data_IF_334697280826
#
_entry.id   IF_334697280826
#
_cell.length_a   1.000
_cell.length_b   1.000
_cell.length_c   1.000
_cell.angle_alpha   90.00
_cell.angle_beta   90.00
_cell.angle_gamma   90.00
#
_symmetry.space_group_name_H-M   'P 1'
#
loop_
_entity.id
_entity.type
_entity.pdbx_description
1 polymer ?
#
# COMPACT_ATOMS: atom_id res chain seq x y z
N UNK A 1 10.06 27.36 8.05
CA UNK A 1 8.82 27.09 8.18
C UNK A 1 7.94 26.06 7.26
N UNK A 2 8.48 26.34 6.21
CA UNK A 2 7.81 25.73 4.72
C UNK A 2 8.56 24.39 5.13
N UNK A 3 9.70 24.44 5.36
CA UNK A 3 10.54 22.81 4.69
C UNK A 3 10.00 21.58 6.40
N UNK A 4 9.18 22.44 7.20
CA UNK A 4 9.23 21.20 8.16
C UNK A 4 7.15 20.81 7.83
N UNK A 5 6.70 21.33 7.44
CA UNK A 5 5.53 21.63 7.16
C UNK A 5 5.88 20.37 5.46
N UNK A 6 6.58 21.11 4.67
CA UNK A 6 6.92 19.72 3.32
C UNK A 6 7.28 18.57 3.60
N UNK A 7 8.04 18.47 4.52
CA UNK A 7 8.56 16.79 4.95
C UNK A 7 7.34 15.97 5.81
N UNK A 8 6.68 16.72 6.48
CA UNK A 8 5.52 16.58 6.78
C UNK A 8 4.15 15.67 6.62
N UNK A 9 4.05 16.39 4.83
CA UNK A 9 3.44 15.84 3.68
C UNK A 9 4.24 14.72 3.40
N UNK A 10 5.50 14.97 3.51
CA UNK A 10 6.17 13.92 2.55
C UNK A 10 6.03 12.06 3.26
N UNK A 11 6.51 12.31 4.10
CA UNK A 11 6.30 10.85 5.46
C UNK A 11 5.03 10.39 5.38
N UNK A 12 3.73 11.43 5.57
CA UNK A 12 2.32 11.09 5.41
C UNK A 12 2.05 10.27 3.99
N UNK A 13 2.97 10.91 2.73
CA UNK A 13 2.09 10.32 1.49
C UNK A 13 3.25 9.34 1.55
N UNK A 14 4.41 9.32 1.30
CA UNK A 14 5.29 7.91 1.20
C UNK A 14 4.96 6.89 1.82
N UNK A 15 4.36 7.24 3.03
CA UNK A 15 4.32 5.88 3.97
C UNK A 15 3.39 4.80 3.19
N UNK A 16 2.12 4.98 3.02
CA UNK A 16 1.15 4.31 1.97
C UNK A 16 1.90 3.76 0.76
N UNK A 17 2.09 4.47 0.30
CA UNK A 17 3.00 3.85 -1.32
C UNK A 17 4.30 2.99 -0.66
N UNK A 18 5.05 3.47 0.13
CA UNK A 18 6.12 2.41 0.45
C UNK A 18 5.62 1.19 1.24
N UNK A 19 4.85 0.78 1.85
CA UNK A 19 4.33 -0.52 2.26
C UNK A 19 3.20 -1.24 1.66
N UNK A 20 2.05 -0.36 0.47
CA UNK A 20 1.81 -1.25 -0.94
C UNK A 20 2.58 -1.67 -1.59
N UNK A 21 4.34 -0.99 -2.02
CA UNK A 21 5.32 -1.48 -2.86
C UNK A 21 6.17 -2.71 -2.26
N UNK A 22 6.03 -3.06 -0.91
CA UNK A 22 6.61 -3.99 -0.14
C UNK A 22 5.38 -5.07 -0.26
N UNK A 23 4.36 -5.10 0.21
CA UNK A 23 3.46 -6.04 -0.53
C UNK A 23 3.74 -6.42 -1.64
N UNK A 24 3.45 -5.87 -2.61
CA UNK A 24 3.79 -5.84 -4.25
C UNK A 24 4.87 -6.79 -4.54
N UNK A 25 5.93 -6.40 -3.99
CA UNK A 25 7.11 -7.20 -4.02
C UNK A 25 7.33 -8.45 -3.23
N UNK A 26 6.42 -8.63 -1.83
CA UNK A 26 6.72 -10.11 -1.79
C UNK A 26 5.78 -10.99 -2.43
N UNK A 27 4.50 -10.59 -3.08
CA UNK A 27 3.67 -11.32 -3.95
C UNK A 27 4.29 -11.40 -5.05
N UNK A 28 4.68 -10.63 -6.33
CA UNK A 28 5.09 -11.20 -7.09
C UNK A 28 6.95 -11.46 -7.14
N UNK A 29 7.00 -11.58 -6.25
CA UNK A 29 8.50 -12.70 -6.15
C UNK A 29 8.68 -13.65 -5.82
N UNK A 30 7.20 -14.04 -5.30
CA UNK A 30 6.71 -15.58 -5.62
C UNK A 30 6.15 -15.96 -6.60
N UNK A 31 6.03 -15.04 -7.76
CA UNK A 31 5.93 -15.69 -9.23
C UNK A 31 4.20 -15.16 -9.83
N UNK A 32 3.50 -14.48 -8.32
CA UNK A 32 2.23 -13.89 -8.73
C UNK A 32 2.07 -12.53 -9.24
N UNK A 33 1.53 -12.05 -9.80
CA UNK A 33 0.96 -10.92 -10.32
C UNK A 33 0.11 -10.18 -9.54
N UNK A 34 0.41 -9.09 -9.32
CA UNK A 34 -0.21 -8.06 -8.10
C UNK A 34 -0.66 -6.51 -8.60
N UNK A 35 -1.73 -6.64 -8.85
CA UNK A 35 -2.50 -5.54 -9.15
C UNK A 35 -3.87 -5.18 -8.36
N UNK A 36 -4.06 -5.85 -6.99
CA UNK A 36 -4.83 -5.77 -5.99
C UNK A 36 -4.29 -4.96 -4.87
N UNK A 37 -3.12 -4.23 -5.15
CA UNK A 37 -2.49 -2.94 -4.36
C UNK A 37 -3.45 -2.17 -3.76
N UNK A 38 -4.41 -1.52 -4.80
CA UNK A 38 -5.50 -0.75 -4.94
C UNK A 38 -6.68 -1.37 -3.73
N UNK A 39 -6.62 -2.37 -3.99
CA UNK A 39 -7.76 -3.41 -2.78
C UNK A 39 -7.24 -3.17 -1.63
N UNK A 40 -6.11 -3.98 -1.42
CA UNK A 40 -5.67 -3.87 0.22
C UNK A 40 -5.58 -2.16 0.90
N UNK A 41 -4.95 -1.27 -0.21
CA UNK A 41 -4.99 -0.10 0.41
C UNK A 41 -6.68 0.93 0.78
N UNK A 42 -7.54 0.42 0.41
CA UNK A 42 -8.69 0.52 0.29
C UNK A 42 -9.60 -0.42 1.63
N UNK A 43 -9.30 -1.62 1.43
CA UNK A 43 -9.38 -2.51 2.32
C UNK A 43 -9.23 -2.18 3.86
N UNK A 44 -7.55 -1.65 3.81
CA UNK A 44 -6.98 -1.57 5.36
C UNK A 44 -7.11 0.12 5.81
N UNK A 45 -7.48 1.09 4.89
CA UNK A 45 -8.58 2.46 4.99
C UNK A 45 -9.29 1.77 5.53
N UNK A 46 -10.60 1.56 5.17
CA UNK A 46 -11.52 0.92 5.68
C UNK A 46 -11.56 0.56 7.23
N UNK A 47 -11.52 -0.86 7.32
CA UNK A 47 -11.18 -1.40 8.64
C UNK A 47 -10.29 -0.93 9.72
N UNK A 48 -8.90 0.61 9.31
CA UNK A 48 -8.80 0.96 10.62
C UNK A 48 -9.28 1.94 11.07
N UNK A 49 -10.44 3.11 9.71
CA UNK A 49 -11.04 3.70 10.40
C UNK A 49 -12.54 2.70 11.05
N UNK A 50 -13.15 1.70 10.91
CA UNK A 50 -14.42 1.88 11.32
C UNK A 50 -13.56 1.00 12.69
N UNK A 51 -12.64 0.11 12.99
CA UNK A 51 -12.30 -0.43 14.23
C UNK A 51 -11.54 0.68 15.34
N UNK A 52 -10.71 1.36 14.76
CA UNK A 52 -10.51 3.05 15.40
C UNK A 52 -11.98 3.58 16.29
N UNK A 53 -12.65 4.02 14.93
CA UNK A 53 -14.57 4.33 15.69
C UNK A 53 -14.71 3.34 16.93
N UNK A 54 -14.96 1.78 16.18
CA UNK A 54 -15.53 1.42 17.24
C UNK A 54 -14.80 1.25 18.95
N UNK A 55 -13.20 1.16 18.71
CA UNK A 55 -12.44 1.00 20.22
C UNK A 55 -11.99 2.44 20.50
N UNK A 56 -11.24 3.46 20.04
CA UNK A 56 -10.70 4.29 20.35
C UNK A 56 -9.55 3.97 20.34
N UNK A 57 -9.00 3.09 19.91
CA UNK A 57 -7.56 2.79 19.86
C UNK A 57 -6.77 2.65 18.69
N UNK A 58 -5.68 3.35 18.48
CA UNK A 58 -4.95 3.11 17.23
C UNK A 58 -4.41 2.24 16.73
N UNK A 59 -4.37 1.04 17.89
CA UNK A 59 -3.15 0.01 17.76
C UNK A 59 -4.23 -1.26 17.34
N UNK A 60 -5.33 -1.14 17.58
CA UNK A 60 -6.46 -1.94 17.29
C UNK A 60 -6.83 -1.42 15.62
N UNK A 61 -7.22 -0.22 15.55
CA UNK A 61 -6.84 0.42 13.96
C UNK A 61 -5.60 -0.83 13.22
N UNK A 62 -4.74 -0.19 13.50
CA UNK A 62 -3.66 -0.86 12.82
C UNK A 62 -3.54 -2.38 12.73
N UNK A 63 -4.00 -3.02 13.67
CA UNK A 63 -4.21 -4.59 13.65
C UNK A 63 -5.27 -4.95 13.12
N UNK A 64 -6.42 -3.97 12.87
CA UNK A 64 -8.11 -4.80 11.99
C UNK A 64 -7.03 -4.59 10.45
N UNK A 65 -6.48 -3.60 10.04
CA UNK A 65 -5.98 -3.20 8.79
C UNK A 65 -5.12 -4.10 8.28
N UNK A 66 -4.22 -4.79 9.11
CA UNK A 66 -3.26 -5.69 8.70
C UNK A 66 -3.99 -7.01 8.15
N UNK A 67 -5.06 -7.27 9.10
CA UNK A 67 -6.01 -8.52 9.43
C UNK A 67 -6.75 -8.49 8.36
N UNK A 68 -7.55 -7.37 7.66
CA UNK A 68 -7.98 -7.28 6.44
C UNK A 68 -7.59 -7.37 5.44
N UNK A 69 -6.46 -7.30 5.30
CA UNK A 69 -5.44 -7.24 3.98
C UNK A 69 -4.58 -8.81 4.23
N UNK A 70 -4.63 -9.73 5.08
CA UNK A 70 -4.90 -10.76 5.31
C UNK A 70 -5.21 -11.73 4.59
N UNK A 71 -6.72 -11.55 4.81
CA UNK A 71 -7.93 -12.09 4.33
C UNK A 71 -8.12 -11.66 3.13
N UNK A 72 -7.48 -10.42 2.34
CA UNK A 72 -8.23 -10.13 1.23
C UNK A 72 -6.91 -10.72 0.20
N UNK A 73 -5.70 -11.11 0.95
CA UNK A 73 -4.66 -11.79 0.09
C UNK A 73 -4.88 -12.92 -0.02
N UNK A 74 -5.23 -13.71 1.25
CA UNK A 74 -5.94 -15.10 1.10
C UNK A 74 -7.15 -15.25 0.29
N UNK A 75 -8.16 -14.56 0.20
CA UNK A 75 -9.33 -14.35 -0.93
C UNK A 75 -8.62 -14.33 -2.18
N UNK A 76 -7.17 -13.61 -2.49
CA UNK A 76 -6.19 -13.44 -3.68
C UNK A 76 -6.39 -14.75 -3.99
N UNK A 77 -5.46 -15.27 -3.04
CA UNK A 77 -4.60 -16.60 -2.74
C UNK A 77 -5.19 -17.78 -3.33
N UNK A 78 -6.64 -17.52 -3.03
CA UNK A 78 -7.77 -18.88 -3.20
C UNK A 78 -8.03 -19.09 -4.34
N UNK A 79 -8.18 -18.16 -5.46
CA UNK A 79 -8.46 -17.52 -6.54
C UNK A 79 -7.11 -17.72 -7.71
N UNK A 80 -6.62 -17.10 -7.26
CA UNK A 80 -5.04 -17.44 -7.96
C UNK A 80 -4.16 -17.93 -8.38
N UNK A 81 -4.20 -18.77 -7.07
CA UNK A 81 -3.28 -19.79 -6.76
C UNK A 81 -3.51 -21.19 -6.98
N UNK A 82 -5.15 -21.18 -5.84
CA UNK A 82 -5.42 -22.93 -5.62
C UNK A 82 -6.46 -23.28 -7.01
N UNK A 83 -7.22 -22.05 -7.62
CA UNK A 83 -8.57 -22.00 -8.37
C UNK A 83 -7.91 -21.75 -9.72
N UNK A 84 -6.33 -21.52 -9.79
CA UNK A 84 -5.18 -21.42 -10.79
C UNK A 84 -6.40 -20.25 -12.05
N UNK A 85 -6.94 -19.19 -11.49
CA UNK A 85 -7.58 -18.52 -11.97
C UNK A 85 -6.16 -17.07 -12.44
N UNK A 86 -6.54 -16.63 -13.79
CA UNK A 86 -5.55 -15.24 -14.29
C UNK A 86 -5.59 -14.24 -12.86
N UNK A 87 -4.37 -14.18 -12.13
CA UNK A 87 -3.72 -12.99 -11.31
C UNK A 87 -4.16 -11.57 -11.98
N UNK A 88 -4.36 -11.50 -13.07
CA UNK A 88 -4.65 -9.95 -13.20
C UNK A 88 -6.26 -9.68 -13.09
N UNK A 89 -7.40 -10.91 -13.62
CA UNK A 89 -8.52 -10.67 -13.15
C UNK A 89 -8.85 -10.52 -12.16
N UNK A 90 -7.93 -11.47 -11.08
CA UNK A 90 -8.68 -12.01 -9.93
C UNK A 90 -8.34 -10.03 -9.32
N UNK A 91 -7.14 -9.79 -9.75
CA UNK A 91 -6.52 -8.52 -9.06
C UNK A 91 -7.82 -7.05 -9.41
N UNK A 92 -7.96 -7.27 -10.59
CA UNK A 92 -9.33 -6.00 -10.82
C UNK A 92 -10.24 -6.32 -10.35
N UNK A 93 -10.84 -7.89 -10.16
CA UNK A 93 -12.56 -8.04 -9.94
C UNK A 93 -12.14 -7.99 -7.34
N UNK A 94 -10.95 -8.04 -7.75
CA UNK A 94 -10.67 -7.52 -6.15
C UNK A 94 -10.36 -6.18 -5.63
N UNK A 95 -10.43 -5.35 -6.75
CA UNK A 95 -10.23 -3.93 -6.63
C UNK A 95 -11.67 -3.25 -6.73
N UNK A 96 -12.71 -3.89 -7.54
CA UNK A 96 -14.09 -3.41 -7.98
C UNK A 96 -14.92 -3.77 -6.86
N UNK A 97 -14.03 -5.06 -6.53
CA UNK A 97 -15.39 -5.11 -5.22
C UNK A 97 -15.03 -4.80 -3.91
N UNK A 98 -13.63 -4.31 -3.53
CA UNK A 98 -13.10 -3.30 -2.50
C UNK A 98 -13.82 -1.93 -2.62
N UNK A 99 -13.81 -1.42 -4.24
CA UNK A 99 -13.97 -0.52 -3.97
C UNK A 99 -16.05 0.28 -4.10
N UNK A 100 -16.47 -1.35 -4.53
CA UNK A 100 -18.17 -1.55 -4.31
C UNK A 100 -18.79 -1.79 -2.68
N UNK A 101 -17.81 -2.72 -2.51
CA UNK A 101 -18.16 -3.29 -0.83
C UNK A 101 -17.49 -2.52 0.53
N UNK A 102 -16.60 -1.39 0.06
CA UNK A 102 -16.20 -0.15 1.32
C UNK A 102 -17.61 1.03 1.18
N UNK A 103 -17.97 1.00 -0.04
CA UNK A 103 -19.16 2.14 -0.01
C UNK A 103 -20.91 1.39 0.15
N UNK A 104 -20.46 0.34 -0.12
CA UNK A 104 -21.94 -0.46 0.59
C UNK A 104 -21.75 -0.62 2.30
N UNK A 105 -20.80 -0.97 2.47
CA UNK A 105 -20.54 -0.86 4.31
C UNK A 105 -20.91 0.07 5.11
N UNK A 106 -20.02 1.40 3.83
CA UNK A 106 -20.55 2.86 4.57
C UNK A 106 -21.67 2.69 4.74
N UNK A 107 -22.81 2.57 3.82
CA UNK A 107 -23.89 3.24 3.62
C UNK A 107 -24.67 2.21 5.31
N UNK A 108 -24.12 1.43 4.92
CA UNK A 108 -25.00 0.19 5.99
C UNK A 108 -25.06 0.55 7.50
N UNK A 109 -23.45 0.98 7.76
CA UNK A 109 -22.91 1.50 8.82
C UNK A 109 -23.24 2.86 9.90
N UNK A 110 -23.13 3.79 8.60
CA UNK A 110 -22.99 5.04 9.16
C UNK A 110 -24.29 5.76 7.97
N UNK A 111 -25.19 5.33 7.09
CA UNK A 111 -26.05 6.14 6.03
C UNK A 111 -25.58 6.78 5.29
N UNK A 112 -24.20 6.74 4.94
CA UNK A 112 -23.50 7.54 3.92
C UNK A 112 -22.83 6.49 3.31
N UNK A 113 -22.95 6.92 1.88
CA UNK A 113 -21.52 6.23 0.52
C UNK A 113 -20.60 6.80 0.57
N UNK A 114 -20.35 7.67 0.87
CA UNK A 114 -19.29 9.03 0.99
C UNK A 114 -18.09 9.13 1.61
N UNK A 115 -18.67 9.14 2.76
CA UNK A 115 -17.65 9.13 4.30
C UNK A 115 -17.82 8.90 5.50
N UNK A 116 -17.14 7.81 6.15
CA UNK A 116 -17.31 7.58 7.67
C UNK A 116 -17.13 8.89 8.53
N UNK A 117 -17.73 8.70 9.99
CA UNK A 117 -17.75 9.77 10.86
C UNK A 117 -16.16 10.17 11.41
N UNK A 118 -15.95 11.16 11.56
CA UNK A 118 -14.09 11.78 11.90
C UNK A 118 -13.88 10.61 13.29
N UNK A 119 -12.81 10.78 13.00
CA UNK A 119 -12.07 9.60 14.62
C UNK A 119 -11.73 10.76 15.05
N UNK A 120 -12.04 10.94 16.90
CA UNK A 120 -11.93 11.31 17.80
C UNK A 120 -10.32 12.33 17.88
N UNK A 121 -9.30 13.21 16.87
CA UNK A 121 -8.63 13.43 17.65
C UNK A 121 -8.76 14.02 19.20
N UNK A 122 -7.10 13.76 19.56
CA UNK A 122 -6.74 14.11 20.64
C UNK A 122 -6.79 15.74 20.86
N UNK A 123 -7.66 16.64 21.44
CA UNK A 123 -7.52 17.37 22.00
C UNK A 123 -6.76 17.88 22.60
N UNK A 124 -5.88 17.92 22.28
CA UNK A 124 -4.02 18.32 22.87
C UNK A 124 -3.24 19.21 22.37
N UNK A 125 -3.43 20.43 21.85
CA UNK A 125 -2.82 21.51 21.94
C UNK A 125 -3.18 22.28 20.96
N UNK A 126 -4.22 23.64 20.40
CA UNK A 126 -4.85 24.88 20.50
C UNK A 126 -3.53 25.87 20.71
N UNK A 127 -2.03 25.38 20.30
CA UNK A 127 -1.35 26.62 20.63
C UNK A 127 0.55 26.29 20.09
N UNK A 128 0.59 25.69 19.52
CA UNK A 128 1.97 25.36 18.49
C UNK A 128 1.93 26.04 17.19
N UNK A 129 2.82 26.55 16.58
CA UNK A 129 2.81 26.74 15.00
C UNK A 129 2.35 25.52 14.55
N UNK A 130 1.42 25.85 13.73
CA UNK A 130 1.22 24.88 12.15
C UNK A 130 1.92 24.00 11.73
N UNK A 131 3.12 24.71 11.87
CA UNK A 131 4.26 23.49 11.14
C UNK A 131 4.80 22.32 12.17
N UNK A 132 4.82 22.51 13.59
CA UNK A 132 5.04 21.74 14.64
C UNK A 132 3.90 20.54 14.61
N UNK A 133 2.52 21.09 14.58
CA UNK A 133 1.75 20.28 14.96
C UNK A 133 1.38 19.47 13.58
N UNK A 134 1.74 19.98 12.42
CA UNK A 134 1.37 19.06 11.10
C UNK A 134 2.40 17.94 10.87
N UNK A 135 3.74 18.05 11.41
CA UNK A 135 4.86 17.16 11.74
C UNK A 135 4.53 16.71 12.85
N UNK A 136 3.85 16.78 14.20
CA UNK A 136 3.79 15.55 15.06
C UNK A 136 2.32 14.78 14.73
N UNK A 137 1.80 15.54 13.76
CA UNK A 137 0.51 14.68 13.68
C UNK A 137 1.08 13.17 12.48
N UNK A 138 1.45 13.81 11.36
CA UNK A 138 2.17 13.10 10.76
C UNK A 138 3.23 12.24 11.28
N UNK A 139 4.43 12.03 12.33
CA UNK A 139 5.13 11.45 13.38
C UNK A 139 4.26 10.47 14.54
N UNK A 140 3.12 11.02 15.12
CA UNK A 140 2.10 10.25 16.05
C UNK A 140 1.38 9.19 15.12
N UNK A 141 0.67 8.87 13.96
CA UNK A 141 0.84 7.85 13.33
C UNK A 141 2.11 6.62 13.43
N UNK A 142 1.52 5.79 13.78
CA UNK A 142 1.96 4.46 14.09
C UNK A 142 2.73 4.10 12.47
N UNK A 143 2.25 4.29 12.02
CA UNK A 143 2.54 3.69 10.11
C UNK A 143 3.86 3.88 9.48
N UNK A 144 3.99 5.46 9.98
CA UNK A 144 4.79 6.06 9.65
C UNK A 144 6.52 5.63 9.72
N UNK A 145 6.57 4.72 11.41
CA UNK A 145 7.35 4.23 11.72
C UNK A 145 7.43 2.57 11.10
N UNK A 146 6.36 2.16 11.49
CA UNK A 146 5.71 0.68 10.56
C UNK A 146 6.61 1.17 9.33
N UNK A 147 6.65 1.54 8.80
CA UNK A 147 7.14 1.46 7.26
C UNK A 147 8.62 1.41 7.02
N UNK A 148 9.73 2.22 8.02
CA UNK A 148 10.96 1.69 7.28
C UNK A 148 11.06 0.13 8.04
N UNK A 149 10.73 -0.11 9.46
CA UNK A 149 10.84 -1.19 10.08
C UNK A 149 10.43 -1.69 8.82
N UNK A 150 9.28 -2.17 7.92
CA UNK A 150 9.11 -3.38 7.45
C UNK A 150 9.60 -3.43 6.09
N UNK A 151 10.17 -2.51 6.01
CA UNK A 151 11.65 -2.25 4.63
C UNK A 151 12.78 -2.87 5.06
N UNK A 152 13.24 -2.95 6.06
CA UNK A 152 14.40 -4.09 6.47
C UNK A 152 13.65 -5.48 7.30
N UNK A 153 12.46 -5.39 7.42
CA UNK A 153 12.06 -6.81 7.69
C UNK A 153 11.76 -7.67 6.40
N UNK A 154 11.07 -6.92 5.33
CA UNK A 154 10.96 -7.53 4.20
C UNK A 154 12.57 -7.37 3.14
N UNK A 155 13.46 -7.22 3.34
CA UNK A 155 14.87 -6.79 3.34
C UNK A 155 15.74 -8.20 3.68
N UNK A 156 15.11 -8.53 4.97
CA UNK A 156 15.86 -9.61 5.79
C UNK A 156 14.89 -10.75 5.48
N UNK A 157 13.62 -11.20 5.51
CA UNK A 157 12.95 -12.22 4.98
C UNK A 157 13.25 -12.87 3.71
N UNK A 158 12.98 -11.41 2.86
CA UNK A 158 13.92 -12.64 1.37
C UNK A 158 15.25 -12.67 1.23
N UNK A 159 16.45 -11.63 1.78
CA UNK A 159 17.30 -12.25 1.79
C UNK A 159 18.29 -13.34 2.63
N UNK A 160 17.61 -13.21 3.78
CA UNK A 160 18.28 -14.26 4.90
C UNK A 160 17.68 -15.68 5.46
N UNK A 161 16.56 -15.17 5.02
CA UNK A 161 15.01 -16.87 5.52
C UNK A 161 15.09 -18.08 4.83
N UNK A 162 14.89 -19.01 5.04
CA UNK A 162 14.25 -19.48 4.10
C UNK A 162 13.17 -19.97 3.60
N UNK A 163 12.12 -18.92 4.04
CA UNK A 163 10.68 -18.58 3.53
C UNK A 163 11.29 -17.78 2.18
N UNK A 164 11.99 -16.83 2.57
CA UNK A 164 12.81 -15.62 1.21
C UNK A 164 13.67 -16.10 0.31
N UNK A 165 13.87 -17.29 0.34
CA UNK A 165 14.64 -17.86 -0.54
C UNK A 165 13.49 -19.33 -1.05
N UNK A 166 12.65 -19.61 -0.58
CA UNK A 166 11.25 -20.34 -1.33
C UNK A 166 10.92 -19.82 -1.92
N UNK A 167 10.49 -18.32 -1.76
CA UNK A 167 9.67 -17.43 -2.16
C UNK A 167 10.04 -17.21 -3.72
N UNK A 168 11.26 -16.52 -3.73
CA UNK A 168 12.14 -16.51 -4.94
C UNK A 168 12.33 -17.77 -5.74
N UNK A 169 12.72 -19.00 -5.43
CA UNK A 169 12.50 -20.12 -6.25
C UNK A 169 11.27 -20.16 -6.61
N UNK A 170 10.24 -19.82 -6.19
CA UNK A 170 9.00 -20.71 -6.65
C UNK A 170 9.02 -19.47 -7.83
N UNK A 171 9.45 -17.61 -7.83
CA UNK A 171 8.83 -16.88 -8.67
C UNK A 171 9.59 -16.97 -9.59
N UNK A 172 11.27 -17.46 -9.76
CA UNK A 172 12.24 -17.76 -11.08
C UNK A 172 11.46 -19.03 -11.69
N UNK A 173 11.15 -20.09 -10.92
CA UNK A 173 11.23 -21.75 -11.49
C UNK A 173 10.63 -22.56 -10.69
N UNK A 174 9.54 -21.96 -10.68
CA UNK A 174 7.90 -22.84 -10.03
C UNK A 174 7.93 -24.17 -10.21
N UNK A 175 8.83 -24.88 -11.05
CA UNK A 175 8.68 -26.16 -11.47
C UNK A 175 9.80 -27.29 -11.20
N UNK A 176 11.22 -26.20 -10.91
CA UNK A 176 12.14 -26.86 -10.49
C UNK A 176 12.04 -26.77 -9.08
N UNK A 177 11.45 -25.30 -8.38
CA UNK A 177 11.02 -25.25 -7.04
C UNK A 177 10.41 -27.19 -6.31
N UNK A 178 9.43 -26.92 -6.77
CA UNK A 178 8.12 -28.09 -7.20
C UNK A 178 9.24 -29.57 -7.24
N UNK A 179 10.13 -29.98 -7.56
CA UNK A 179 11.15 -30.76 -7.88
C UNK A 179 11.80 -31.10 -6.68
N UNK A 180 11.93 -30.05 -5.84
CA UNK A 180 13.00 -29.84 -4.96
C UNK A 180 12.27 -29.95 -3.66
N UNK A 181 10.84 -30.26 -3.73
CA UNK A 181 9.52 -30.70 -2.53
C UNK A 181 9.05 -29.28 -1.92
N UNK A 182 9.67 -28.32 -2.98
CA UNK A 182 8.79 -26.74 -2.15
C UNK A 182 7.48 -26.93 -2.85
N UNK A 183 6.67 -26.50 -1.72
CA UNK A 183 5.12 -26.50 -1.81
C UNK A 183 4.53 -24.80 -2.14
N UNK A 184 4.82 -25.20 -3.71
CA UNK A 184 4.78 -23.69 -4.13
C UNK A 184 3.71 -23.09 -3.52
N UNK A 185 2.20 -23.55 -3.81
CA UNK A 185 0.89 -23.30 -3.63
C UNK A 185 0.86 -22.85 -2.52
N UNK A 186 1.37 -23.04 -1.16
CA UNK A 186 1.35 -22.60 0.06
C UNK A 186 2.32 -21.61 -0.09
N UNK A 187 3.36 -21.83 -0.45
CA UNK A 187 4.72 -20.60 -0.32
C UNK A 187 3.95 -19.17 -1.04
N UNK A 188 3.53 -19.19 -2.15
CA UNK A 188 2.82 -18.31 -3.18
C UNK A 188 1.68 -17.70 -2.45
N UNK A 189 0.38 -19.08 -1.30
CA UNK A 189 -0.48 -17.67 -0.73
C UNK A 189 -0.02 -17.46 0.56
N UNK A 190 1.50 -18.06 1.20
CA UNK A 190 1.51 -17.26 2.68
C UNK A 190 2.11 -16.07 1.89
N UNK A 191 2.82 -15.50 1.13
CA UNK A 191 3.69 -14.71 0.58
C UNK A 191 2.60 -13.36 -0.08
N UNK A 192 1.24 -13.79 -0.66
CA UNK A 192 0.38 -12.77 -1.21
C UNK A 192 -0.26 -12.64 0.28
N UNK A 193 -1.02 -13.32 1.17
CA UNK A 193 -1.21 -12.95 2.79
C UNK A 193 -0.74 -12.03 3.30
N UNK A 194 1.01 -11.84 3.48
CA UNK A 194 2.10 -11.12 4.03
C UNK A 194 2.08 -9.84 3.47
N UNK A 195 2.16 -9.66 2.09
CA UNK A 195 1.83 -9.00 1.36
C UNK A 195 0.70 -7.90 1.35
N UNK A 196 -0.02 -8.88 1.10
CA UNK A 196 -1.49 -7.88 1.68
C UNK A 196 -1.93 -6.93 2.80
N UNK A 197 -1.40 -8.20 3.78
CA UNK A 197 -1.25 -7.32 5.49
C UNK A 197 -0.44 -6.14 5.25
N UNK A 198 1.10 -6.35 4.93
CA UNK A 198 1.58 -5.58 4.43
C UNK A 198 1.11 -4.11 3.62
N UNK A 199 0.55 -4.65 2.49
CA UNK A 199 -0.22 -3.34 1.61
C UNK A 199 -1.15 -2.73 2.42
N UNK A 200 -2.13 -3.15 2.98
CA UNK A 200 -3.23 -2.52 4.16
C UNK A 200 -2.45 -1.76 4.82
N UNK A 201 -1.77 -2.31 5.74
CA UNK A 201 -1.28 -1.22 6.13
C UNK A 201 -0.74 0.34 5.98
N UNK A 202 -0.28 0.22 4.56
CA UNK A 202 -0.64 1.75 3.96
C UNK A 202 -1.58 2.12 3.30
N UNK A 203 -2.76 1.48 3.63
CA UNK A 203 -4.13 1.93 3.96
C UNK A 203 -4.56 2.66 5.35
N UNK A 204 -3.99 1.75 6.59
CA UNK A 204 -4.27 2.20 7.91
C UNK A 204 -3.71 3.95 7.57
N UNK A 205 -2.35 4.21 7.43
CA UNK A 205 -2.14 5.26 7.03
C UNK A 205 -2.84 6.58 6.51
N UNK A 206 -3.55 6.24 5.54
CA UNK A 206 -4.45 7.05 4.59
C UNK A 206 -6.11 7.33 5.68
N UNK A 207 -6.32 6.34 6.11
CA UNK A 207 -7.74 6.46 6.83
C UNK A 207 -7.04 7.26 8.71
N UNK A 208 -6.60 6.80 8.52
CA UNK A 208 -5.81 7.32 9.64
C UNK A 208 -5.25 8.90 10.22
N UNK A 209 -4.66 9.30 8.97
CA UNK A 209 -3.83 10.59 8.82
C UNK A 209 -4.86 11.74 8.11
N UNK A 210 -6.45 10.96 7.53
CA UNK A 210 -7.39 11.98 6.74
C UNK A 210 -8.41 12.10 8.38
N UNK A 211 -8.01 11.22 9.51
CA UNK A 211 -9.33 10.84 10.82
C UNK A 211 -10.29 10.35 10.56
N UNK A 212 -10.58 9.93 8.97
CA UNK A 212 -11.99 9.32 8.36
C UNK A 212 -11.70 8.44 7.34
N UNK A 213 -13.01 7.60 7.00
CA UNK A 213 -12.34 6.76 5.51
C UNK A 213 -13.76 7.75 4.18
N UNK A 214 -13.19 8.29 3.29
CA UNK A 214 -13.12 9.00 2.27
C UNK A 214 -13.79 7.47 1.05
N UNK A 215 -15.00 7.26 0.12
CA UNK A 215 -14.93 5.84 -0.93
C UNK A 215 -14.28 6.85 -1.73
N UNK A 216 -13.12 5.50 -1.96
CA UNK A 216 -12.00 5.75 -3.33
C UNK A 216 -10.63 6.74 -2.67
N UNK A 217 -10.68 6.83 -1.23
CA UNK A 217 -9.22 7.07 -1.20
C UNK A 217 -7.96 6.87 -1.24
N UNK A 218 -7.84 5.78 -1.86
CA UNK A 218 -6.64 5.13 -2.14
C UNK A 218 -6.49 6.02 -3.56
N UNK A 219 -6.76 6.70 -4.18
CA UNK A 219 -6.78 7.36 -5.39
C UNK A 219 -5.81 7.14 -6.56
N UNK A 220 -6.02 5.68 -6.78
CA UNK A 220 -4.72 4.91 -7.81
C UNK A 220 -3.54 4.28 -7.21
N UNK A 221 -3.58 5.28 -6.04
CA UNK A 221 -1.93 4.74 -5.09
C UNK A 221 -1.68 3.66 -5.21
N UNK A 222 -2.36 2.79 -5.15
CA UNK A 222 -2.06 1.06 -5.49
C UNK A 222 -1.51 0.91 -6.74
N UNK A 223 -1.95 1.53 -7.44
CA UNK A 223 -0.55 1.91 -9.16
C UNK A 223 0.00 2.18 -9.15
N UNK A 224 0.73 3.22 -8.43
CA UNK A 224 2.00 4.03 -8.33
C UNK A 224 2.69 3.21 -7.39
N UNK A 225 2.43 2.33 -6.85
CA UNK A 225 2.96 1.68 -5.90
C UNK A 225 3.73 0.32 -6.88
N UNK A 226 2.16 -0.40 -7.59
CA UNK A 226 2.87 -1.28 -8.52
C UNK A 226 4.47 -0.98 -9.78
N UNK A 227 4.05 0.52 -10.02
CA UNK A 227 5.18 1.39 -10.46
C UNK A 227 6.66 1.19 -9.94
N UNK A 228 6.24 1.22 -8.64
CA UNK A 228 7.70 1.27 -7.80
C UNK A 228 8.38 0.30 -7.37
N UNK A 229 7.17 -0.78 -7.48
CA UNK A 229 7.90 -2.14 -7.42
C UNK A 229 8.98 -2.55 -8.78
N UNK A 230 8.26 -2.28 -9.79
CA UNK A 230 8.80 -2.42 -11.33
C UNK A 230 10.20 -1.40 -11.39
N UNK A 231 10.24 -0.19 -11.04
CA UNK A 231 10.86 0.74 -10.92
C UNK A 231 12.27 0.04 -10.06
N UNK A 232 11.93 -0.77 -8.69
CA UNK A 232 12.58 -1.27 -7.80
C UNK A 232 13.33 -2.25 -8.28
N UNK A 233 13.14 -3.17 -8.97
CA UNK A 233 13.31 -4.31 -9.45
C UNK A 233 13.14 -5.22 -8.79
N UNK A 234 12.12 -5.38 -8.33
CA UNK A 234 11.10 -6.21 -7.77
C UNK A 234 12.34 -6.73 -6.07
N UNK A 235 12.98 -5.47 -5.56
CA UNK A 235 14.16 -5.71 -4.44
C UNK A 235 12.90 -4.16 -3.20
N UNK A 236 12.98 -5.03 -2.31
CA UNK A 236 12.22 -4.40 -1.33
C UNK A 236 13.01 -2.47 -0.46
N UNK A 237 13.66 -2.78 -0.78
CA UNK A 237 14.73 -1.47 -0.28
C UNK A 237 14.87 -0.51 -1.66
N UNK A 238 14.69 -1.06 -2.88
CA UNK A 238 14.85 -0.31 -3.89
C UNK A 238 13.51 0.56 -3.95
N UNK A 239 12.17 -0.95 -4.19
CA UNK A 239 10.96 -0.31 -4.51
C UNK A 239 10.46 0.58 -3.75
N UNK A 240 10.80 0.65 -2.09
CA UNK A 240 10.75 1.09 -1.03
C UNK A 240 11.09 2.98 -1.35
N UNK A 241 12.02 3.22 -2.02
CA UNK A 241 13.22 4.39 -2.27
C UNK A 241 11.84 4.90 -3.49
N UNK A 242 11.78 4.24 -4.59
CA UNK A 242 11.32 4.41 -5.49
C UNK A 242 9.57 5.12 -4.99
N UNK A 243 9.05 4.04 -4.18
CA UNK A 243 7.89 4.86 -3.70
C UNK A 243 7.93 5.93 -2.91
N UNK A 244 8.81 6.03 -1.86
CA UNK A 244 8.99 7.49 -1.30
C UNK A 244 9.50 8.84 -1.95
N UNK A 245 9.77 8.64 -3.13
CA UNK A 245 9.95 9.74 -4.05
C UNK A 245 9.06 9.90 -4.96
N UNK A 246 8.26 8.61 -5.40
CA UNK A 246 6.78 9.29 -5.65
C UNK A 246 5.88 9.57 -4.90
N UNK A 247 5.98 9.37 -3.46
CA UNK A 247 5.02 9.47 -2.49
C UNK A 247 5.77 11.51 -2.28
N UNK A 248 6.88 11.70 -2.57
CA UNK A 248 7.81 13.14 -2.41
C UNK A 248 6.55 14.00 -3.40
N UNK A 249 6.91 13.52 -4.39
CA UNK A 249 5.68 13.95 -6.07
C UNK A 249 4.26 14.62 -5.32
N UNK A 250 3.85 13.45 -5.35
CA UNK A 250 2.45 13.69 -4.23
C UNK A 250 2.18 14.71 -3.21
N UNK A 251 3.21 15.10 -2.39
CA UNK A 251 3.44 15.89 -1.11
C UNK A 251 3.95 17.40 -1.97
N UNK A 252 4.11 17.31 -3.31
CA UNK A 252 4.98 18.35 -3.73
C UNK A 252 3.28 19.24 -4.50
N UNK A 253 2.98 18.42 -5.16
CA UNK A 253 1.66 17.99 -6.10
C UNK A 253 0.44 18.96 -5.07
N UNK A 254 0.67 18.65 -3.93
CA UNK A 254 -0.27 19.01 -2.60
C UNK A 254 0.02 20.74 -2.15
N UNK A 255 1.30 21.02 -2.09
CA UNK A 255 1.48 22.06 -1.68
C UNK A 255 2.02 23.20 -2.39
N UNK A 256 2.06 22.91 -4.08
CA UNK A 256 1.78 23.47 -5.15
C UNK A 256 0.08 23.86 -5.27
N UNK A 257 -0.43 22.76 -5.26
CA UNK A 257 -1.95 23.13 -5.20
C UNK A 257 -2.75 23.71 -4.20
N UNK A 258 -1.82 24.24 -3.42
CA UNK A 258 -2.25 25.80 -1.93
C UNK A 258 -1.73 26.53 -2.91
N UNK A 259 -0.78 26.93 -4.12
CA UNK A 259 -0.39 28.05 -4.04
C UNK A 259 -1.73 28.68 -5.37
N UNK A 260 -2.42 28.31 -5.77
CA UNK A 260 -2.85 28.37 -6.66
C UNK A 260 -2.61 28.65 -8.09
N UNK A 261 -1.63 28.66 -8.47
CA UNK A 261 -0.68 29.09 -9.90
C UNK A 261 -1.38 28.02 -11.23
N UNK A 262 -1.40 26.79 -10.96
CA UNK A 262 -1.96 25.90 -11.63
C UNK A 262 -3.43 25.46 -11.52
N UNK A 263 -3.73 24.62 -12.28
CA UNK A 263 -4.99 24.21 -11.89
C UNK A 263 -4.54 22.82 -11.63
N UNK A 264 -5.54 22.61 -10.46
CA UNK A 264 -5.38 21.34 -9.47
C UNK A 264 -5.61 19.96 -10.39
N UNK A 265 -5.92 20.01 -11.23
CA UNK A 265 -6.47 18.87 -12.29
C UNK A 265 -5.00 18.68 -12.02
N UNK A 266 -4.45 19.76 -13.30
CA UNK A 266 -2.99 19.02 -13.82
C UNK A 266 -1.79 18.95 -12.72
N UNK A 267 -2.33 19.55 -11.60
CA UNK A 267 -1.14 18.69 -10.26
C UNK A 267 -1.06 17.76 -10.09
N UNK A 268 -2.84 16.61 -9.78
CA UNK A 268 -3.07 16.20 -9.64
C UNK A 268 -2.27 14.41 -10.86
N UNK A 269 -2.33 15.04 -12.02
CA UNK A 269 -2.15 14.31 -13.08
C UNK A 269 -0.63 13.95 -12.74
N UNK A 270 0.44 14.54 -12.38
CA UNK A 270 1.90 15.18 -12.26
C UNK A 270 2.43 13.74 -11.80
N UNK A 271 2.25 13.25 -10.46
CA UNK A 271 2.43 12.23 -9.83
C UNK A 271 2.33 11.01 -10.74
N UNK A 272 1.18 10.27 -11.27
CA UNK A 272 1.30 9.50 -12.24
C UNK A 272 1.79 9.85 -13.65
N UNK A 273 1.81 11.04 -14.39
CA UNK A 273 2.85 11.17 -15.26
C UNK A 273 4.13 10.66 -15.30
N UNK A 274 5.03 11.58 -14.16
CA UNK A 274 6.01 11.72 -14.01
C UNK A 274 6.52 9.97 -14.05
N UNK A 275 5.72 8.93 -13.11
CA UNK A 275 5.88 7.08 -12.98
C UNK A 275 5.83 6.96 -14.40
N UNK A 276 4.93 7.09 -15.15
CA UNK A 276 4.76 6.50 -16.58
C UNK A 276 5.94 6.84 -17.49
N UNK A 277 6.17 7.85 -17.20
CA UNK A 277 7.62 8.15 -17.83
C UNK A 277 8.91 7.63 -17.64
N UNK A 278 9.67 7.57 -15.93
CA UNK A 278 9.89 6.86 -15.59
C UNK A 278 10.22 5.46 -15.72
N UNK A 279 8.59 4.65 -15.69
CA UNK A 279 8.83 3.66 -16.09
C UNK A 279 9.28 2.99 -17.94
N UNK A 280 8.34 4.25 -18.78
CA UNK A 280 9.03 3.75 -19.97
C UNK A 280 10.57 3.56 -20.49
N UNK A 281 11.20 4.65 -19.55
CA UNK A 281 12.90 5.43 -19.90
C UNK A 281 13.37 3.86 -19.14
N UNK A 282 13.18 2.93 -18.63
CA UNK A 282 13.64 2.02 -17.51
C UNK A 282 12.92 0.48 -17.79
N UNK A 283 11.92 0.68 -18.97
CA UNK A 283 11.22 -1.04 -19.17
C UNK A 283 12.00 -2.05 -19.80
N UNK A 284 13.23 -1.23 -20.26
CA UNK A 284 14.14 -2.06 -21.17
C UNK A 284 15.26 -3.22 -20.03
N UNK A 285 14.94 -2.54 -19.04
CA UNK A 285 16.14 -3.35 -17.95
C UNK A 285 16.02 -3.81 -16.82
N UNK A 286 14.53 -3.94 -16.63
CA UNK A 286 14.35 -4.56 -15.70
C UNK A 286 13.41 -6.20 -15.95
N UNK A 287 14.17 -7.06 -15.10
CA UNK A 287 13.79 -8.63 -15.52
C UNK A 287 13.14 -8.92 -14.20
N UNK A 288 11.27 -9.00 -14.76
CA UNK A 288 10.68 -9.57 -13.95
C UNK A 288 10.91 -10.95 -13.07
N UNK A 289 10.57 -11.63 -12.37
CA UNK A 289 10.36 -12.69 -12.33
C UNK A 289 10.03 -13.89 -13.09
N UNK A 290 10.67 -15.04 -13.42
CA UNK A 290 10.14 -15.40 -14.47
C UNK A 290 8.67 -16.06 -14.96
N UNK A 291 8.49 -16.37 -13.64
CA UNK A 291 6.64 -17.10 -13.60
C UNK A 291 6.04 -15.91 -13.93
N UNK A 292 5.97 -14.66 -14.21
CA UNK A 292 5.30 -13.57 -14.29
C UNK A 292 5.19 -13.10 -15.97
N UNK A 293 5.69 -13.49 -16.64
CA UNK A 293 6.02 -13.65 -17.81
C UNK A 293 6.72 -14.72 -18.89
#
# INVERSE_FOLDING_TARGET
MMAVVFLAQVLSAAAPLVLASLGGVLSERSGVTMLALEAYLLLGAFAAVVAGLASGSIVVAVLAAGLAGALAGALFALFAVWQRASSVVVGVALNLLAMAGTRAALKVLYGSSSNSPTLPTSEGMRGSTLAWTALRDALSTPTVWIAPLLVVLSALLLSRTVLGLRITACGEHPMAARAQGVPVARVQTTALVLGGAIAALGGAQLGLHQHAFVASMSGGRGFLAVAAVILGRWRPVRAAVWAAGIGSLSALEATLASSGWVPTVVLQALPFALTLLAVAGRSGKARAPAALG
#
